data_IF_420305217681
#
_entry.id   IF_420305217681
#
_cell.length_a   1.000
_cell.length_b   1.000
_cell.length_c   1.000
_cell.angle_alpha   90.00
_cell.angle_beta   90.00
_cell.angle_gamma   90.00
#
_symmetry.space_group_name_H-M   'P 1'
#
loop_
_entity.id
_entity.type
_entity.pdbx_description
1 polymer ?
#
# COMPACT_ATOMS: atom_id res chain seq x y z
N UNK A 1 -2.15 -8.85 0.87
CA UNK A 1 -2.66 -9.13 1.77
C UNK A 1 -3.59 -9.28 2.19
N UNK A 2 -5.17 -10.02 1.53
CA UNK A 2 -6.31 -10.27 1.04
C UNK A 2 -6.88 -11.95 1.41
N UNK A 3 -5.63 -12.13 0.93
CA UNK A 3 -5.31 -13.74 1.24
C UNK A 3 -5.15 -14.17 2.39
N UNK A 4 -4.47 -13.72 3.52
CA UNK A 4 -4.01 -13.64 4.63
C UNK A 4 -4.72 -13.44 5.64
N UNK A 5 -5.58 -12.73 5.46
CA UNK A 5 -6.83 -11.80 6.18
C UNK A 5 -8.11 -13.03 5.80
N UNK A 6 -8.46 -13.37 4.89
CA UNK A 6 -9.35 -14.75 4.99
C UNK A 6 -9.10 -15.92 5.10
N UNK A 7 -7.62 -15.92 5.15
CA UNK A 7 -7.11 -17.32 6.07
C UNK A 7 -7.38 -17.28 7.65
N UNK A 8 -7.50 -15.79 7.82
CA UNK A 8 -7.78 -15.90 9.30
C UNK A 8 -6.60 -15.60 10.67
N UNK A 9 -5.75 -15.23 9.63
CA UNK A 9 -4.31 -14.93 10.54
C UNK A 9 -4.46 -13.84 11.65
N UNK A 10 -4.09 -14.23 12.98
CA UNK A 10 -4.28 -13.50 13.76
C UNK A 10 -3.07 -12.07 14.22
N UNK A 11 -3.49 -11.16 15.42
CA UNK A 11 -2.10 -10.62 15.69
C UNK A 11 -0.96 -10.16 14.88
N UNK A 12 -1.56 -9.53 13.89
CA UNK A 12 -1.11 -8.92 12.48
C UNK A 12 -2.22 -7.61 12.27
N UNK A 13 -1.35 -6.49 11.94
CA UNK A 13 -1.30 -5.08 11.57
C UNK A 13 -1.90 -5.14 9.42
N UNK A 14 -2.48 -5.16 9.22
CA UNK A 14 -2.94 -5.27 7.42
C UNK A 14 -2.86 -4.28 7.39
N UNK A 15 -1.91 -4.09 6.24
CA UNK A 15 -1.61 -2.52 5.96
C UNK A 15 -1.43 -3.16 4.20
N UNK A 16 -2.56 -2.46 3.27
CA UNK A 16 -1.89 -2.13 1.68
C UNK A 16 -1.86 -0.96 0.94
N UNK A 17 -0.87 -1.15 0.03
CA UNK A 17 -0.13 -0.34 -0.55
C UNK A 17 -0.55 -0.28 -1.79
N UNK A 18 -0.78 0.60 -2.62
CA UNK A 18 -1.32 0.54 -3.79
C UNK A 18 -0.33 1.56 -4.63
N UNK A 19 -0.53 1.60 -6.14
CA UNK A 19 -0.92 3.30 -7.57
C UNK A 19 -1.59 3.25 -7.70
N UNK A 20 -2.77 1.64 -7.58
CA UNK A 20 -4.11 1.69 -7.95
C UNK A 20 -4.95 1.85 -7.10
N UNK A 21 -5.94 3.26 -7.16
CA UNK A 21 -6.61 3.46 -5.51
C UNK A 21 -8.01 2.94 -6.35
N UNK A 22 -8.19 2.02 -7.16
CA UNK A 22 -9.59 1.17 -7.35
C UNK A 22 -9.77 -0.01 -6.84
N UNK A 23 -8.27 -0.83 -7.54
CA UNK A 23 -7.74 -1.75 -6.61
C UNK A 23 -7.50 -1.76 -5.18
N UNK A 24 -7.31 -0.44 -4.53
CA UNK A 24 -7.27 -0.58 -4.19
C UNK A 24 -8.31 -0.41 -2.51
N UNK A 25 -9.36 -0.21 -3.53
CA UNK A 25 -10.52 0.24 -2.46
C UNK A 25 -11.30 -1.23 -2.60
N UNK A 26 -10.78 -2.35 -3.29
CA UNK A 26 -11.71 -3.70 -3.11
C UNK A 26 -10.29 -4.50 -1.71
N UNK A 27 -9.50 -3.70 -1.42
CA UNK A 27 -9.08 -4.52 -0.20
C UNK A 27 -9.00 -4.41 1.38
N UNK A 28 -9.56 -5.55 1.62
CA UNK A 28 -9.79 -6.31 2.73
C UNK A 28 -8.91 -5.49 3.95
N UNK A 29 -7.68 -5.21 3.76
CA UNK A 29 -7.00 -4.71 5.03
C UNK A 29 -7.61 -3.36 5.84
N UNK A 30 -7.27 -3.43 6.97
CA UNK A 30 -7.79 -1.94 7.84
C UNK A 30 -7.42 -0.97 7.61
N UNK A 31 -5.80 -0.75 7.17
CA UNK A 31 -5.08 0.25 6.44
C UNK A 31 -5.18 0.25 5.56
N UNK A 32 -5.54 1.38 4.67
CA UNK A 32 -4.88 1.60 2.64
C UNK A 32 -4.31 3.01 2.84
N UNK A 33 -3.21 2.82 1.96
CA UNK A 33 -2.70 3.60 1.48
C UNK A 33 -2.14 3.56 -0.42
N UNK A 34 -2.84 4.91 -0.50
CA UNK A 34 -2.55 5.06 -2.08
C UNK A 34 -1.21 5.97 -2.36
N UNK A 35 -0.27 4.74 -3.18
CA UNK A 35 1.02 5.84 -3.40
C UNK A 35 0.76 6.07 -4.54
N UNK A 36 2.03 7.57 -4.88
CA UNK A 36 2.10 7.94 -6.18
C UNK A 36 1.06 8.63 -6.86
N UNK A 37 0.26 9.58 -5.95
CA UNK A 37 -0.90 10.28 -6.51
C UNK A 37 -0.51 11.13 -7.07
N UNK A 38 0.28 11.92 -7.84
CA UNK A 38 0.97 12.80 -8.58
C UNK A 38 1.46 11.54 -9.31
N UNK A 39 2.07 11.18 -9.77
CA UNK A 39 2.35 10.43 -10.52
C UNK A 39 1.94 9.55 -11.64
N UNK A 40 0.74 9.09 -10.71
CA UNK A 40 -0.30 7.95 -11.24
C UNK A 40 -1.41 8.32 -11.63
N UNK A 41 -2.29 9.35 -11.17
CA UNK A 41 -3.08 9.55 -10.99
C UNK A 41 -4.33 8.63 -10.28
N UNK A 42 -3.82 8.16 -9.70
CA UNK A 42 -4.39 6.63 -9.03
C UNK A 42 -4.77 5.25 -9.93
N UNK A 43 -4.32 5.30 -11.04
CA UNK A 43 -4.34 4.38 -12.38
C UNK A 43 -3.43 2.76 -12.03
N UNK A 44 -2.58 3.18 -11.34
CA UNK A 44 -1.21 2.17 -10.89
C UNK A 44 -0.49 2.60 -12.17
N UNK A 45 1.13 1.95 -11.66
CA UNK A 45 2.07 2.14 -12.14
C UNK A 45 2.67 1.22 -13.64
N UNK A 46 1.42 1.03 -14.36
CA UNK A 46 1.42 0.53 -15.20
C UNK A 46 2.58 -0.47 -16.08
N UNK A 47 2.91 -1.41 -14.82
CA UNK A 47 3.64 -2.40 -15.31
C UNK A 47 5.19 -1.55 -15.24
N UNK A 48 5.56 -0.57 -15.00
CA UNK A 48 6.89 -0.34 -15.04
C UNK A 48 7.14 0.03 -13.22
N UNK A 49 8.50 -0.86 -12.90
CA UNK A 49 9.40 -0.82 -12.06
C UNK A 49 8.92 0.70 -11.61
N UNK A 50 10.05 1.61 -12.15
CA UNK A 50 10.68 2.48 -12.16
C UNK A 50 9.43 3.86 -11.61
N UNK A 51 8.09 3.34 -11.90
CA UNK A 51 7.00 4.03 -11.52
C UNK A 51 6.86 4.20 -9.75
N UNK A 52 6.51 2.95 -10.17
CA UNK A 52 6.19 2.61 -8.56
C UNK A 52 7.24 2.51 -7.46
N UNK A 53 8.55 2.79 -7.52
CA UNK A 53 9.54 3.13 -7.06
C UNK A 53 9.61 4.76 -6.93
N UNK A 54 9.50 5.81 -7.57
CA UNK A 54 8.99 7.00 -7.58
C UNK A 54 7.83 7.32 -6.75
N UNK A 55 6.57 6.21 -7.16
CA UNK A 55 5.62 6.48 -6.26
C UNK A 55 5.64 6.30 -4.65
N UNK A 56 6.42 5.10 -4.69
CA UNK A 56 6.93 4.48 -3.08
C UNK A 56 8.00 6.21 -2.48
N UNK A 57 8.63 6.28 -3.32
CA UNK A 57 9.31 7.78 -2.57
C UNK A 57 8.72 8.89 -2.56
N UNK A 58 7.67 9.02 -3.19
CA UNK A 58 6.70 10.43 -3.41
C UNK A 58 5.91 10.41 -2.07
N UNK A 59 5.37 8.92 -1.25
CA UNK A 59 4.76 9.04 -0.31
C UNK A 59 5.50 8.49 1.19
N UNK A 60 6.96 8.72 0.96
CA UNK A 60 7.77 8.05 1.89
C UNK A 60 7.39 8.28 3.51
N UNK A 61 7.22 9.80 3.57
CA UNK A 61 7.15 10.01 5.11
C UNK A 61 5.79 9.43 5.41
N UNK A 62 4.55 9.30 4.62
CA UNK A 62 3.77 8.38 5.03
C UNK A 62 3.70 7.11 5.34
N UNK A 63 4.69 6.49 4.17
CA UNK A 63 4.43 4.97 4.63
C UNK A 63 5.60 4.92 6.05
N UNK A 64 6.51 5.47 6.07
CA UNK A 64 6.86 5.58 7.48
C UNK A 64 5.98 5.56 8.55
N UNK A 65 5.49 6.65 8.33
CA UNK A 65 4.39 7.01 9.65
C UNK A 65 3.79 5.72 10.34
N UNK A 66 3.29 5.08 9.08
CA UNK A 66 2.56 3.93 9.35
C UNK A 66 2.81 2.39 10.15
N UNK A 67 4.53 2.43 9.37
CA UNK A 67 5.51 1.69 10.18
C UNK A 67 5.97 1.63 11.77
N UNK A 68 5.52 3.20 11.74
CA UNK A 68 6.35 3.63 13.08
C UNK A 68 6.02 2.71 14.27
N UNK A 69 6.84 2.21 14.78
CA UNK A 69 6.91 1.28 16.37
C UNK A 69 6.31 0.12 15.95
N UNK A 70 6.09 -0.59 14.19
CA UNK A 70 6.82 -1.46 13.96
C UNK A 70 8.08 -2.44 14.57
N UNK A 71 8.14 -4.08 15.49
CA UNK A 71 9.39 -4.65 14.97
C UNK A 71 9.60 -5.25 14.37
N UNK A 72 8.54 -5.62 13.45
CA UNK A 72 8.62 -6.21 12.30
C UNK A 72 7.91 -5.62 11.04
N UNK A 73 8.06 -6.07 9.57
CA UNK A 73 7.43 -5.21 8.31
C UNK A 73 6.97 -6.55 7.54
#
# INVERSE_FOLDING_TARGET
VNRMIAAGLKNIDFIAANTDLQALSTSRAQTKIGIGSKITGGLGAGGKPEVGEKAAVEDTDEIANLVKGANMV
#
